data_IF_571504858308
#
_entry.id   IF_571504858308
#
_cell.length_a   1.000
_cell.length_b   1.000
_cell.length_c   1.000
_cell.angle_alpha   90.00
_cell.angle_beta   90.00
_cell.angle_gamma   90.00
#
_symmetry.space_group_name_H-M   'P 1'
#
loop_
_entity.id
_entity.type
_entity.pdbx_description
1 polymer ?
#
# COMPACT_ATOMS: atom_id res chain seq x y z
N UNK A 1 14.62 3.47 14.72
CA UNK A 1 15.61 4.55 14.97
C UNK A 1 15.85 4.30 16.69
N UNK A 2 17.42 4.33 16.76
CA UNK A 2 17.85 4.57 18.23
C UNK A 2 17.82 5.52 18.69
N UNK A 3 17.60 5.83 19.52
CA UNK A 3 16.49 6.96 20.40
C UNK A 3 17.62 6.97 21.62
N UNK A 4 18.35 6.53 22.25
CA UNK A 4 19.30 5.71 23.68
C UNK A 4 19.91 4.89 23.47
N UNK A 5 20.85 4.72 24.48
CA UNK A 5 22.02 3.48 24.68
C UNK A 5 22.19 3.73 25.94
N UNK A 6 21.19 2.83 26.73
CA UNK A 6 21.77 2.92 28.41
C UNK A 6 22.56 1.65 28.90
N UNK A 7 23.77 1.95 28.91
CA UNK A 7 25.32 0.67 29.28
C UNK A 7 25.10 0.22 30.53
N UNK A 8 24.77 1.20 31.58
CA UNK A 8 24.63 0.41 32.66
C UNK A 8 23.63 0.14 33.45
N UNK A 9 23.15 -0.91 33.07
CA UNK A 9 21.46 -1.41 33.48
C UNK A 9 21.91 -2.51 34.09
N UNK A 10 20.93 -3.09 34.96
CA UNK A 10 21.03 -4.42 36.16
C UNK A 10 21.27 -5.84 34.76
N UNK A 11 20.34 -5.69 33.73
CA UNK A 11 20.38 -6.29 32.49
C UNK A 11 21.09 -6.44 32.02
N UNK A 12 22.37 -5.86 31.71
CA UNK A 12 23.12 -5.27 31.06
C UNK A 12 23.12 -4.14 29.87
N UNK A 13 23.38 -4.22 28.77
CA UNK A 13 23.28 -2.51 28.20
C UNK A 13 21.74 -3.10 27.41
N UNK A 14 21.10 -1.57 27.73
CA UNK A 14 20.12 -1.74 26.67
C UNK A 14 20.05 -0.64 25.01
N UNK A 15 19.26 -0.61 24.20
CA UNK A 15 19.25 0.02 23.10
C UNK A 15 17.87 0.24 23.11
N UNK A 16 17.42 1.82 23.31
CA UNK A 16 16.01 2.27 23.02
C UNK A 16 15.73 2.58 21.44
N UNK A 17 15.07 1.87 21.10
CA UNK A 17 14.45 2.26 19.86
C UNK A 17 13.37 2.40 19.54
N UNK A 18 12.30 3.00 18.15
CA UNK A 18 11.42 3.27 18.24
C UNK A 18 11.32 3.32 16.52
N UNK A 19 9.66 2.84 15.94
CA UNK A 19 9.35 2.46 14.79
C UNK A 19 9.78 0.96 14.35
N UNK A 20 10.03 0.13 15.54
CA UNK A 20 10.43 -1.36 15.24
C UNK A 20 9.07 -2.46 14.85
N UNK A 21 9.23 -2.99 13.94
CA UNK A 21 8.00 -3.92 13.54
C UNK A 21 8.15 -5.09 13.54
N UNK A 22 8.46 -5.43 15.28
CA UNK A 22 8.49 -6.49 15.50
C UNK A 22 8.01 -7.25 16.66
N UNK A 23 7.00 -8.48 17.12
CA UNK A 23 6.70 -8.73 18.15
C UNK A 23 7.36 -8.91 19.24
N UNK A 24 7.11 -8.70 20.38
CA UNK A 24 7.73 -8.97 21.76
C UNK A 24 8.19 -10.56 21.65
N UNK A 25 9.30 -10.22 22.40
CA UNK A 25 10.02 -11.53 22.27
C UNK A 25 10.92 -12.23 21.17
N UNK A 26 10.98 -11.34 20.14
CA UNK A 26 11.40 -12.09 19.00
C UNK A 26 12.98 -12.16 19.66
N UNK A 27 13.68 -12.71 19.09
CA UNK A 27 15.10 -12.68 19.20
C UNK A 27 15.87 -12.22 18.66
N UNK A 28 16.52 -11.30 18.90
CA UNK A 28 17.99 -10.92 17.87
C UNK A 28 19.29 -11.18 17.73
N UNK A 29 19.67 -11.81 16.51
CA UNK A 29 20.70 -12.25 16.55
C UNK A 29 22.08 -11.40 16.64
N UNK A 30 21.91 -10.50 15.69
CA UNK A 30 23.17 -9.51 15.60
C UNK A 30 22.56 -8.67 15.11
N UNK A 31 23.27 -7.15 15.49
CA UNK A 31 22.99 -5.33 15.16
C UNK A 31 24.39 -4.53 14.68
N UNK A 32 23.47 -4.08 13.54
CA UNK A 32 25.01 -3.51 12.30
C UNK A 32 23.94 -1.85 12.55
N UNK A 33 25.55 -0.94 12.53
CA UNK A 33 25.05 0.45 11.93
C UNK A 33 24.48 0.23 11.23
N UNK A 34 23.54 0.92 10.87
CA UNK A 34 23.21 1.57 9.47
C UNK A 34 23.87 2.80 8.65
N UNK A 35 24.75 2.39 7.69
CA UNK A 35 25.17 3.30 6.53
C UNK A 35 24.51 3.55 5.42
N UNK A 36 24.13 4.80 5.58
CA UNK A 36 23.17 5.24 4.29
C UNK A 36 24.05 5.25 2.92
N UNK A 37 25.72 4.77 2.61
CA UNK A 37 26.13 4.59 1.68
C UNK A 37 26.25 3.63 1.11
N UNK A 38 26.80 2.50 1.99
CA UNK A 38 25.81 0.94 1.62
C UNK A 38 24.44 0.15 1.70
N UNK A 39 23.89 0.92 2.44
CA UNK A 39 22.67 0.17 2.89
C UNK A 39 21.70 1.07 2.35
N UNK A 40 21.69 2.32 1.95
CA UNK A 40 20.22 2.52 1.09
C UNK A 40 20.61 2.80 -0.39
N UNK A 41 19.50 1.98 -0.85
CA UNK A 41 19.11 1.56 -1.85
C UNK A 41 18.22 2.56 -2.76
N UNK A 42 18.63 3.75 -3.31
CA UNK A 42 18.31 4.89 -3.90
C UNK A 42 17.27 4.60 -5.02
N UNK A 43 17.41 3.75 -5.73
CA UNK A 43 16.75 3.08 -7.06
C UNK A 43 16.61 2.05 -7.17
N UNK A 44 15.77 1.10 -5.58
CA UNK A 44 14.95 0.46 -5.25
C UNK A 44 13.82 -0.12 -6.15
N UNK A 45 13.87 -1.30 -6.80
CA UNK A 45 12.83 -1.66 -8.22
C UNK A 45 12.17 -2.54 -7.29
N UNK A 46 10.90 -2.50 -7.53
CA UNK A 46 10.10 -3.75 -7.12
C UNK A 46 10.33 -5.03 -7.83
N UNK A 47 11.04 -4.58 -8.96
CA UNK A 47 11.41 -6.08 -10.17
C UNK A 47 10.29 -6.50 -11.21
N UNK A 48 8.90 -7.06 -10.12
CA UNK A 48 7.75 -7.06 -10.98
C UNK A 48 6.82 -6.29 -10.90
N UNK A 49 6.81 -5.33 -10.11
CA UNK A 49 5.64 -4.14 -10.65
C UNK A 49 5.91 -2.89 -11.46
N UNK A 50 6.93 -2.93 -11.40
CA UNK A 50 7.64 -1.93 -12.36
C UNK A 50 7.94 -2.24 -13.61
N UNK A 51 7.52 -2.78 -14.11
CA UNK A 51 7.17 -3.67 -15.51
C UNK A 51 6.62 -3.66 -16.16
N UNK A 52 5.23 -3.67 -15.21
CA UNK A 52 3.37 -4.13 -15.59
C UNK A 52 3.29 -2.50 -15.62
N UNK A 53 2.92 -2.42 -16.65
CA UNK A 53 1.98 -1.06 -17.26
C UNK A 53 0.40 -0.83 -16.52
N UNK A 54 0.42 -0.09 -15.97
CA UNK A 54 -1.02 -0.27 -15.16
C UNK A 54 -1.78 0.35 -16.21
N UNK A 55 -2.73 -0.48 -16.67
CA UNK A 55 -3.79 -0.25 -18.25
C UNK A 55 -5.12 -0.14 -17.52
N UNK A 56 -5.73 1.27 -17.94
CA UNK A 56 -6.61 1.47 -16.81
C UNK A 56 -7.85 1.14 -18.42
N UNK A 57 -9.11 1.04 -17.41
CA UNK A 57 -10.14 1.38 -18.38
C UNK A 57 -10.82 1.84 -18.67
N UNK A 58 -11.78 2.42 -19.74
CA UNK A 58 -12.69 3.54 -20.40
C UNK A 58 -13.69 3.20 -19.68
N UNK A 59 -14.04 4.07 -18.92
CA UNK A 59 -15.34 3.85 -18.05
C UNK A 59 -16.29 5.13 -19.09
N UNK A 60 -17.55 4.12 -19.27
CA UNK A 60 -18.81 4.70 -20.08
C UNK A 60 -20.05 4.61 -18.45
N UNK A 61 -20.22 6.08 -18.64
CA UNK A 61 -21.54 6.63 -17.91
C UNK A 61 -22.82 6.42 -18.82
N UNK A 62 -23.79 6.13 -18.08
CA UNK A 62 -25.50 5.79 -18.50
C UNK A 62 -25.45 7.34 -18.52
N UNK A 63 -26.09 8.24 -18.93
CA UNK A 63 -26.38 9.67 -18.67
C UNK A 63 -27.20 9.68 -17.77
N UNK A 64 -28.19 9.10 -17.47
CA UNK A 64 -29.09 9.15 -16.33
C UNK A 64 -28.27 8.95 -15.00
N UNK A 65 -27.46 8.37 -14.81
CA UNK A 65 -26.08 7.82 -13.42
C UNK A 65 -25.61 9.59 -13.30
N UNK A 66 -24.97 9.76 -14.32
CA UNK A 66 -24.23 10.78 -14.44
C UNK A 66 -24.75 12.26 -13.37
N UNK A 67 -26.10 12.53 -13.59
CA UNK A 67 -26.58 13.86 -12.57
C UNK A 67 -27.44 13.48 -11.49
N UNK A 68 -26.86 12.10 -11.16
CA UNK A 68 -27.36 11.79 -9.87
C UNK A 68 -26.12 11.80 -8.42
N UNK A 69 -24.76 12.10 -8.87
CA UNK A 69 -23.67 12.01 -8.22
C UNK A 69 -23.08 13.36 -8.39
N UNK A 70 -22.78 14.07 -7.47
CA UNK A 70 -21.50 14.94 -7.85
C UNK A 70 -20.62 14.66 -8.41
N UNK A 71 -19.84 15.90 -9.33
CA UNK A 71 -18.86 15.68 -10.27
C UNK A 71 -17.21 15.56 -9.02
N UNK A 72 -17.32 15.67 -7.88
CA UNK A 72 -16.38 14.83 -7.14
C UNK A 72 -16.61 13.26 -7.14
N UNK A 73 -17.82 13.18 -6.56
CA UNK A 73 -17.95 11.75 -6.57
C UNK A 73 -17.87 10.93 -8.26
N UNK A 74 -18.17 11.42 -9.11
CA UNK A 74 -18.20 11.17 -10.29
C UNK A 74 -17.00 10.75 -10.48
N UNK A 75 -15.78 11.57 -10.33
CA UNK A 75 -14.29 11.99 -10.77
C UNK A 75 -13.92 10.38 -9.79
N UNK A 76 -14.38 10.33 -8.86
CA UNK A 76 -13.65 9.20 -7.79
C UNK A 76 -14.20 7.83 -8.39
N UNK A 77 -15.38 7.41 -8.74
CA UNK A 77 -16.02 6.63 -9.02
C UNK A 77 -15.12 5.61 -10.35
N UNK A 78 -15.33 6.80 -10.91
CA UNK A 78 -14.46 6.91 -12.60
C UNK A 78 -12.80 6.45 -12.49
N UNK A 79 -12.06 6.45 -11.22
CA UNK A 79 -10.63 6.54 -10.95
C UNK A 79 -10.68 4.72 -10.56
N UNK A 80 -11.77 4.55 -9.71
CA UNK A 80 -11.59 3.13 -9.25
C UNK A 80 -12.35 2.20 -10.30
N UNK A 81 -13.69 2.60 -10.93
CA UNK A 81 -13.80 1.74 -12.26
C UNK A 81 -12.30 1.28 -13.44
N UNK A 82 -11.78 2.70 -13.80
CA UNK A 82 -10.77 2.30 -14.68
C UNK A 82 -10.16 1.76 -14.25
N UNK A 83 -9.45 1.54 -12.75
CA UNK A 83 -8.66 0.65 -12.42
C UNK A 83 -8.86 -0.95 -12.10
N UNK A 84 -9.81 -1.01 -12.62
CA UNK A 84 -10.54 -2.47 -12.77
C UNK A 84 -10.45 -2.98 -11.66
N UNK A 85 -11.98 -3.11 -10.72
CA UNK A 85 -11.61 -3.06 -9.57
C UNK A 85 -11.89 -4.98 -9.27
N UNK A 86 -12.40 -5.45 -10.78
CA UNK A 86 -12.95 -6.75 -10.60
C UNK A 86 -11.35 -8.02 -10.14
N UNK A 87 -12.61 -8.48 -9.57
CA UNK A 87 -10.99 -9.97 -9.17
C UNK A 87 -10.45 -10.83 -10.47
N UNK A 88 -9.21 -10.27 -10.41
CA UNK A 88 -8.06 -11.12 -11.69
C UNK A 88 -8.73 -12.21 -11.72
N UNK A 89 -8.82 -13.57 -10.86
CA UNK A 89 -9.16 -14.58 -10.60
C UNK A 89 -10.51 -14.93 -11.52
N UNK A 90 -11.21 -13.93 -11.91
CA UNK A 90 -12.49 -13.87 -12.63
C UNK A 90 -12.42 -13.79 -14.18
N UNK A 91 -13.02 -14.40 -15.11
CA UNK A 91 -12.99 -13.72 -16.21
C UNK A 91 -14.09 -14.40 -17.04
N UNK A 92 -15.72 -14.45 -16.16
CA UNK A 92 -16.96 -14.12 -17.46
C UNK A 92 -17.03 -12.67 -17.50
N UNK A 93 -16.85 -12.51 -18.70
CA UNK A 93 -17.52 -11.28 -19.82
C UNK A 93 -18.45 -10.90 -19.45
N UNK A 94 -19.83 -11.90 -19.32
CA UNK A 94 -21.15 -11.33 -19.10
C UNK A 94 -21.53 -11.10 -17.29
N UNK A 95 -20.34 -11.19 -16.52
CA UNK A 95 -20.88 -11.09 -15.29
C UNK A 95 -20.92 -9.42 -14.31
N UNK A 96 -22.05 -9.20 -14.51
CA UNK A 96 -22.19 -8.07 -13.14
C UNK A 96 -21.43 -8.03 -12.14
N UNK A 97 -20.46 -7.01 -12.03
CA UNK A 97 -20.10 -6.80 -10.80
C UNK A 97 -20.66 -4.95 -9.94
N UNK A 98 -20.89 -5.50 -8.32
CA UNK A 98 -21.20 -4.43 -7.78
C UNK A 98 -20.21 -3.88 -6.86
N UNK A 99 -20.20 -2.93 -6.69
CA UNK A 99 -19.03 -2.07 -5.51
C UNK A 99 -19.79 -1.26 -4.67
N UNK A 100 -19.78 -0.89 -3.14
CA UNK A 100 -20.00 -0.02 -2.31
C UNK A 100 -19.19 1.13 -1.99
N UNK A 101 -19.39 2.75 -2.65
CA UNK A 101 -18.60 3.84 -2.75
C UNK A 101 -19.77 4.96 -2.47
N UNK A 102 -19.21 5.86 -1.32
CA UNK A 102 -19.43 6.40 -0.51
C UNK A 102 -21.16 6.91 -0.53
N UNK A 103 -21.81 5.43 -0.39
CA UNK A 103 -22.72 5.05 -0.13
C UNK A 103 -23.73 4.70 -1.33
N UNK A 104 -23.56 4.70 -2.65
CA UNK A 104 -23.77 3.80 -3.63
C UNK A 104 -23.24 2.76 -4.00
N UNK A 105 -24.01 1.98 -4.78
CA UNK A 105 -23.65 0.85 -5.17
C UNK A 105 -24.68 0.37 -6.61
#
# INVERSE_FOLDING_TARGET
KLEALESDSPEGPKLIVSGIDMVDGTPIYDIKPYSSESDALNDGQSGFIDQVAFNTLQVHWPEDLADQVSQAERAGITEVLAADPRPAYQRQEDREYGMLYGGYN
#
